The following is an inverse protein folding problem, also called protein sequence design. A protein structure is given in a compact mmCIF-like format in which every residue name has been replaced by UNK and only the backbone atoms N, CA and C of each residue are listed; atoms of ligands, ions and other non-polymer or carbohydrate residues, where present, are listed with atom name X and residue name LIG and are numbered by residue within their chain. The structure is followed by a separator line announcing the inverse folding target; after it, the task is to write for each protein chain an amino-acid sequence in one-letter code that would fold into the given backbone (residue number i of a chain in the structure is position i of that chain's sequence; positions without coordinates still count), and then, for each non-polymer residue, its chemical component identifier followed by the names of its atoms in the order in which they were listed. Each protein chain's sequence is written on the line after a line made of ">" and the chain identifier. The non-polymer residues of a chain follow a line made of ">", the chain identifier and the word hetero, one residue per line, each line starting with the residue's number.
data_IF_407463940612
#
_entry.id   IF_407463940612
#
_cell.length_a   1.000
_cell.length_b   1.000
_cell.length_c   1.000
_cell.angle_alpha   90.00
_cell.angle_beta   90.00
_cell.angle_gamma   90.00
#
_symmetry.space_group_name_H-M   'P 1'
#
loop_
_entity.id
_entity.type
_entity.pdbx_description
1 polymer ?
#
# COMPACT_ATOMS: atom_id res chain seq x y z
N UNK A 1 -10.12 18.28 9.03
CA UNK A 1 -9.71 16.83 9.92
C UNK A 1 -8.22 16.53 9.32
N UNK A 2 -7.28 16.94 9.83
CA UNK A 2 -5.81 15.91 9.24
C UNK A 2 -5.95 14.65 9.52
N UNK A 3 -4.82 14.26 8.23
CA UNK A 3 -5.24 12.99 7.68
C UNK A 3 -4.35 12.08 8.66
N UNK A 4 -5.22 10.56 9.05
CA UNK A 4 -3.98 10.09 10.05
C UNK A 4 -4.14 8.84 9.39
N UNK A 5 -3.46 8.60 8.85
CA UNK A 5 -2.63 7.02 7.93
C UNK A 5 -2.60 6.60 9.29
N UNK A 6 -2.69 5.27 9.12
CA UNK A 6 -2.54 3.88 10.00
C UNK A 6 -1.13 3.10 8.87
N UNK A 7 0.28 2.84 10.21
CA UNK A 7 1.09 2.22 10.16
C UNK A 7 1.26 1.26 8.69
N UNK A 8 0.22 0.57 8.38
CA UNK A 8 0.01 -0.30 7.43
C UNK A 8 -0.24 0.51 6.01
N UNK A 9 -0.85 1.27 5.96
CA UNK A 9 -0.49 2.10 4.81
C UNK A 9 0.56 2.91 4.59
N UNK A 10 1.24 3.02 5.37
CA UNK A 10 2.82 3.57 5.35
C UNK A 10 3.45 2.67 4.70
N UNK A 11 3.52 1.09 5.25
CA UNK A 11 4.02 0.10 4.86
C UNK A 11 3.71 -0.24 3.10
N UNK A 12 2.39 -0.20 2.79
CA UNK A 12 1.80 -0.64 1.84
C UNK A 12 2.44 0.72 0.87
N UNK A 13 2.47 1.98 1.08
CA UNK A 13 3.08 3.15 0.35
C UNK A 13 4.97 2.84 0.16
N UNK A 14 5.64 1.95 1.23
CA UNK A 14 6.68 2.01 0.86
C UNK A 14 7.20 0.37 -0.06
N UNK A 15 6.35 -0.06 0.05
CA UNK A 15 6.27 -1.38 -0.27
C UNK A 15 6.12 -0.74 -2.31
N UNK A 16 5.25 -0.36 -2.33
CA UNK A 16 5.04 0.64 -3.86
C UNK A 16 5.85 0.79 -4.41
N UNK A 17 6.47 1.87 -3.82
CA UNK A 17 7.98 2.69 -3.65
C UNK A 17 9.07 2.02 -4.29
N UNK A 18 9.41 0.84 -3.52
CA UNK A 18 10.26 0.21 -3.73
C UNK A 18 10.62 -0.94 -5.00
N UNK A 19 9.10 -1.12 -5.35
CA UNK A 19 8.50 -2.03 -6.30
C UNK A 19 8.53 -1.92 -7.29
N UNK A 20 8.07 -0.39 -7.62
CA UNK A 20 7.01 0.30 -8.65
C UNK A 20 6.08 -0.10 -9.58
N UNK A 21 5.08 -0.93 -8.55
CA UNK A 21 4.21 -1.88 -9.16
C UNK A 21 3.58 -2.16 -8.27
N UNK A 22 1.99 -2.19 -8.10
CA UNK A 22 1.14 -2.16 -7.67
C UNK A 22 0.90 -3.87 -7.31
N UNK A 23 0.91 -4.80 -7.98
CA UNK A 23 1.02 -5.97 -8.08
C UNK A 23 2.14 -6.92 -7.46
N UNK A 24 3.46 -6.41 -7.83
CA UNK A 24 4.32 -7.03 -7.03
C UNK A 24 4.24 -6.50 -5.65
N UNK A 25 4.25 -5.39 -5.23
CA UNK A 25 3.99 -5.18 -3.50
C UNK A 25 3.37 -5.71 -3.21
N UNK A 26 2.25 -6.48 -3.94
CA UNK A 26 0.93 -7.31 -3.53
C UNK A 26 1.67 -8.38 -3.18
N UNK A 27 2.65 -9.05 -3.96
CA UNK A 27 3.20 -10.36 -3.56
C UNK A 27 3.98 -9.81 -2.84
N UNK A 28 5.22 -9.13 -2.33
CA UNK A 28 5.92 -8.91 -1.58
C UNK A 28 5.58 -8.88 0.35
N UNK A 29 4.16 -8.24 0.01
CA UNK A 29 3.34 -8.36 1.18
C UNK A 29 1.91 -9.42 1.62
N UNK A 30 2.25 -10.32 0.86
CA UNK A 30 1.31 -11.68 1.00
C UNK A 30 -0.10 -10.99 0.85
N UNK A 31 -0.66 -10.08 0.32
CA UNK A 31 -1.93 -9.59 -0.06
C UNK A 31 -2.16 -9.31 -1.79
N UNK A 32 -3.93 -9.10 -1.73
CA UNK A 32 -4.31 -8.81 -3.10
C UNK A 32 -3.66 -7.43 -3.40
N UNK A 33 -3.78 -7.46 -5.08
CA UNK A 33 -3.17 -6.58 -5.66
C UNK A 33 -4.07 -4.98 -5.13
N UNK A 34 -5.92 -5.63 -5.15
CA UNK A 34 -6.93 -4.63 -5.34
C UNK A 34 -6.69 -4.13 -3.66
N UNK A 35 -6.14 -4.70 -2.51
CA UNK A 35 -6.30 -3.93 -1.16
C UNK A 35 -5.23 -3.17 -1.09
N UNK A 36 -3.86 -3.95 -1.96
CA UNK A 36 -2.60 -2.18 -1.91
C UNK A 36 -3.34 -1.04 -2.64
N UNK A 37 -4.38 -1.38 -3.41
CA UNK A 37 -4.75 0.06 -4.16
C UNK A 37 -5.56 0.81 -3.56
N UNK A 38 -6.42 0.14 -2.34
CA UNK A 38 -7.52 0.82 -1.65
C UNK A 38 -6.75 1.12 -0.35
N UNK A 39 -5.64 0.72 -0.36
CA UNK A 39 -4.75 1.19 0.79
C UNK A 39 -4.05 2.54 0.43
N UNK A 40 -3.58 2.64 -0.82
CA UNK A 40 -2.91 4.20 -1.18
C UNK A 40 -3.81 5.20 -1.31
N UNK A 41 -5.18 4.31 -2.19
CA UNK A 41 -6.22 5.62 -2.59
C UNK A 41 -6.55 6.31 -0.77
N UNK A 42 -6.64 5.72 -0.17
CA UNK A 42 -7.09 6.10 1.55
C UNK A 42 -6.02 6.49 2.34
N UNK A 43 -4.71 7.16 1.62
CA UNK A 43 -4.01 7.75 2.24
C UNK A 43 -4.21 9.56 2.32
#
# INVERSE_FOLDING_TARGET
>A
MQPNPTLDQLQILVAVADTGSFSAAGRKLNRAQSVVSYGIANL
#
